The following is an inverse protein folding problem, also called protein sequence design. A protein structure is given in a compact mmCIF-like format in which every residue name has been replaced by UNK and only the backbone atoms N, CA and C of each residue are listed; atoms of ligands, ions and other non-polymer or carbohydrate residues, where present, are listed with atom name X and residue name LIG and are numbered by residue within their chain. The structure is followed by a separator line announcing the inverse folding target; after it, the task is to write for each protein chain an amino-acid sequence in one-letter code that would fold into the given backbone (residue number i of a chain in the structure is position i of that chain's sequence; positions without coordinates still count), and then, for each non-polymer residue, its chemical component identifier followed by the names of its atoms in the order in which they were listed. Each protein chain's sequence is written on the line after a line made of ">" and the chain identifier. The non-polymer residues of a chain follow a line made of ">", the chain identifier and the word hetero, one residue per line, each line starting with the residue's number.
data_IF_936823762648
#
_entry.id   IF_936823762648
#
_cell.length_a   1.000
_cell.length_b   1.000
_cell.length_c   1.000
_cell.angle_alpha   90.00
_cell.angle_beta   90.00
_cell.angle_gamma   90.00
#
_symmetry.space_group_name_H-M   'P 1'
#
loop_
_entity.id
_entity.type
_entity.pdbx_description
1 polymer ?
#
# COMPACT_ATOMS: atom_id res chain seq x y z
N UNK A 1 -28.86 15.77 -25.80
CA UNK A 1 -28.94 15.65 -24.19
C UNK A 1 -27.09 15.20 -23.92
N UNK A 2 -26.19 15.84 -23.34
CA UNK A 2 -25.22 15.95 -23.42
C UNK A 2 -24.75 14.98 -21.88
N UNK A 3 -24.59 13.90 -21.41
CA UNK A 3 -24.35 14.03 -19.71
C UNK A 3 -22.53 13.59 -19.45
N UNK A 4 -22.63 14.31 -18.61
CA UNK A 4 -21.30 14.67 -18.40
C UNK A 4 -20.83 13.79 -17.23
N UNK A 5 -20.72 12.45 -17.39
CA UNK A 5 -20.12 11.75 -16.14
C UNK A 5 -19.10 12.59 -15.93
N UNK A 6 -18.85 13.30 -14.29
CA UNK A 6 -18.15 13.34 -13.00
C UNK A 6 -17.53 11.83 -12.78
N UNK A 7 -16.68 11.30 -13.34
CA UNK A 7 -15.86 10.40 -12.67
C UNK A 7 -15.36 10.61 -11.25
N UNK A 8 -15.58 10.24 -10.58
CA UNK A 8 -14.90 10.04 -9.13
C UNK A 8 -13.90 9.97 -9.53
N UNK A 9 -13.27 10.86 -8.36
CA UNK A 9 -11.79 11.17 -8.05
C UNK A 9 -11.13 10.01 -7.58
N UNK A 10 -9.93 9.64 -7.78
CA UNK A 10 -9.40 8.16 -7.14
C UNK A 10 -9.07 8.80 -5.76
N UNK A 11 -9.11 7.61 -4.79
CA UNK A 11 -8.69 8.08 -3.35
C UNK A 11 -7.23 8.86 -3.40
N UNK A 12 -6.67 8.04 -3.91
CA UNK A 12 -4.85 8.80 -3.98
C UNK A 12 -5.38 10.12 -4.62
N UNK A 13 -6.12 10.71 -5.40
CA UNK A 13 -6.43 12.51 -6.14
C UNK A 13 -6.70 13.12 -5.26
N UNK A 14 -7.39 12.86 -3.92
CA UNK A 14 -7.92 13.34 -2.66
C UNK A 14 -6.89 13.71 -1.49
N UNK A 15 -5.81 12.97 -1.83
CA UNK A 15 -4.34 13.01 -0.73
C UNK A 15 -3.81 14.25 -1.54
N UNK A 16 -3.72 14.80 -2.92
CA UNK A 16 -2.82 16.05 -3.24
C UNK A 16 -4.12 17.25 -3.01
N UNK A 17 -5.19 17.27 -2.74
CA UNK A 17 -5.49 18.54 -2.32
C UNK A 17 -6.06 18.91 -1.55
N UNK A 18 -6.10 18.38 0.17
CA UNK A 18 -5.67 18.82 1.56
C UNK A 18 -4.57 19.59 1.61
N UNK A 19 -3.84 19.66 0.94
CA UNK A 19 -1.88 20.33 1.12
C UNK A 19 -2.05 21.51 0.47
N UNK A 20 -2.65 22.02 -0.51
CA UNK A 20 -1.98 23.05 -1.71
C UNK A 20 -3.28 24.08 -1.61
N UNK A 21 -4.24 25.43 -0.08
CA UNK A 21 -4.42 26.08 -0.49
C UNK A 21 -4.15 27.45 0.67
N UNK A 22 -3.02 27.10 0.24
CA UNK A 22 -2.00 28.25 1.43
C UNK A 22 -0.84 28.82 0.50
N UNK A 23 -0.70 29.61 -0.01
CA UNK A 23 0.77 29.74 -0.27
C UNK A 23 1.24 30.57 1.10
N UNK A 24 2.65 30.34 2.09
CA UNK A 24 2.99 31.44 2.45
C UNK A 24 4.62 31.31 1.62
N UNK A 25 4.88 32.26 0.95
CA UNK A 25 6.44 32.70 0.90
C UNK A 25 7.44 32.36 1.84
N UNK A 26 7.95 30.98 1.62
CA UNK A 26 9.12 30.85 2.49
C UNK A 26 10.45 31.13 2.02
N UNK A 27 11.00 32.59 2.85
CA UNK A 27 12.42 32.72 2.09
C UNK A 27 12.89 31.73 3.03
N UNK A 28 13.83 30.96 2.68
CA UNK A 28 14.67 30.16 2.91
C UNK A 28 16.28 30.71 3.46
N UNK A 29 16.82 31.56 4.96
CA UNK A 29 17.97 31.71 5.09
C UNK A 29 18.88 30.44 4.49
N UNK A 30 19.95 30.95 4.20
CA UNK A 30 21.22 30.30 3.69
C UNK A 30 22.01 30.13 5.34
N UNK A 31 21.60 29.31 5.87
CA UNK A 31 22.52 28.41 7.03
C UNK A 31 23.16 27.31 6.27
N UNK A 32 24.19 26.95 7.15
CA UNK A 32 25.04 25.94 6.33
C UNK A 32 24.28 24.65 7.47
N UNK A 33 24.07 23.63 6.75
CA UNK A 33 23.54 22.35 6.90
C UNK A 33 24.63 21.64 7.50
N UNK A 34 24.43 21.62 9.17
CA UNK A 34 24.59 20.88 10.24
C UNK A 34 24.39 19.66 9.58
N UNK A 35 25.01 18.51 9.11
CA UNK A 35 24.06 17.00 9.83
C UNK A 35 24.13 16.87 10.75
N UNK A 36 23.35 16.97 12.11
CA UNK A 36 23.29 16.73 12.78
C UNK A 36 22.70 15.25 13.12
N UNK A 37 23.28 14.14 13.90
CA UNK A 37 22.57 12.58 13.65
C UNK A 37 21.80 12.68 14.92
N UNK A 38 20.75 13.27 14.11
CA UNK A 38 19.41 13.29 15.40
C UNK A 38 19.43 11.80 15.75
N UNK A 39 19.99 11.18 16.95
CA UNK A 39 19.28 10.01 17.94
C UNK A 39 17.85 10.42 18.70
N UNK A 40 17.92 11.42 19.10
CA UNK A 40 16.74 11.82 19.55
C UNK A 40 14.91 11.39 18.30
N UNK A 41 14.49 10.10 18.96
CA UNK A 41 13.10 10.05 18.40
C UNK A 41 12.62 11.46 17.78
N UNK A 42 11.92 11.58 17.06
CA UNK A 42 11.24 12.69 16.29
C UNK A 42 10.50 13.25 16.99
N UNK A 43 10.65 14.42 17.75
CA UNK A 43 9.53 15.11 18.83
C UNK A 43 7.90 15.29 17.92
N UNK A 44 7.44 14.26 17.51
CA UNK A 44 6.30 14.14 16.17
C UNK A 44 5.12 13.94 17.23
N UNK A 45 4.03 14.57 18.04
CA UNK A 45 3.32 14.35 18.39
C UNK A 45 2.22 13.64 17.54
N UNK A 46 2.57 12.51 17.10
CA UNK A 46 1.81 11.66 16.36
C UNK A 46 -0.15 11.35 16.80
N UNK A 47 -0.37 12.50 17.84
CA UNK A 47 -1.90 12.37 18.60
C UNK A 47 -2.38 14.11 17.65
N UNK A 48 -1.70 14.37 17.24
CA UNK A 48 -2.22 15.89 16.46
C UNK A 48 -3.08 15.39 15.51
N UNK A 49 -4.32 15.36 15.01
CA UNK A 49 -5.32 15.28 13.81
C UNK A 49 -4.61 15.33 12.09
N UNK A 50 -3.37 15.80 12.17
CA UNK A 50 -2.53 15.81 10.96
C UNK A 50 -1.58 14.96 10.69
N UNK A 51 -1.86 13.97 11.67
CA UNK A 51 -1.37 12.54 11.48
C UNK A 51 -1.98 11.28 11.47
N UNK A 52 -3.62 11.76 11.82
CA UNK A 52 -4.54 10.52 11.65
C UNK A 52 -4.65 10.50 10.76
N UNK A 53 -3.96 10.15 9.51
CA UNK A 53 -4.10 9.76 7.84
C UNK A 53 -4.32 8.35 7.63
N UNK A 54 -3.60 7.28 8.41
CA UNK A 54 -3.33 5.88 8.14
C UNK A 54 -3.12 5.62 9.78
N UNK A 55 -3.72 4.50 10.19
CA UNK A 55 -3.94 3.82 11.47
C UNK A 55 -3.18 2.43 11.27
N UNK A 56 -3.46 2.09 10.13
CA UNK A 56 -2.58 0.22 9.96
C UNK A 56 -1.98 0.65 8.25
N UNK A 57 -1.15 -0.20 7.94
CA UNK A 57 -0.79 -0.30 6.78
C UNK A 57 -0.32 -1.97 6.36
N UNK A 58 -0.20 -2.67 5.53
CA UNK A 58 -0.17 -3.84 5.21
C UNK A 58 -0.55 -3.77 3.79
N UNK A 59 1.37 -4.92 3.44
CA UNK A 59 1.77 -4.62 2.19
C UNK A 59 2.16 -6.20 1.82
N UNK A 60 1.81 -6.57 0.73
CA UNK A 60 1.76 -8.12 -0.04
C UNK A 60 2.54 -8.11 -1.05
N UNK A 61 3.36 -8.89 -0.84
CA UNK A 61 4.67 -8.98 -1.84
C UNK A 61 3.92 -10.46 -2.41
N UNK A 62 3.37 -10.33 -3.83
CA UNK A 62 2.69 -11.65 -4.13
C UNK A 62 3.94 -12.40 -5.53
N UNK A 63 4.29 -13.46 -5.54
CA UNK A 63 4.39 -14.02 -6.87
C UNK A 63 3.96 -15.54 -6.74
N UNK A 64 3.07 -15.67 -7.62
CA UNK A 64 2.29 -17.23 -7.64
C UNK A 64 2.23 -17.46 -9.26
N UNK A 65 2.30 -18.91 -9.41
CA UNK A 65 2.06 -19.38 -10.47
C UNK A 65 1.37 -21.08 -10.80
N UNK A 66 0.72 -21.17 -11.40
CA UNK A 66 0.15 -22.51 -11.39
C UNK A 66 -0.06 -23.12 -12.64
N UNK A 67 0.53 -23.94 -13.28
CA UNK A 67 0.18 -25.15 -14.32
C UNK A 67 -0.08 -26.61 -14.33
N UNK A 68 -1.34 -27.16 -15.02
CA UNK A 68 -0.84 -28.80 -14.91
C UNK A 68 0.73 -29.61 -15.78
N UNK A 69 1.05 -30.07 -15.42
CA UNK A 69 2.24 -30.98 -15.62
C UNK A 69 1.27 -31.99 -17.33
N UNK A 70 2.18 -32.73 -17.30
CA UNK A 70 1.60 -33.97 -18.60
C UNK A 70 1.01 -34.81 -17.64
N UNK A 71 1.03 -35.30 -16.75
CA UNK A 71 0.55 -36.67 -15.65
C UNK A 71 -0.99 -35.51 -15.43
N UNK A 72 -1.52 -34.11 -15.80
CA UNK A 72 -2.33 -34.45 -14.93
C UNK A 72 -2.46 -33.35 -13.77
N UNK A 73 -1.73 -33.66 -12.92
CA UNK A 73 -1.36 -32.71 -11.80
C UNK A 73 -1.21 -31.41 -11.69
N UNK A 74 -1.66 -30.55 -10.50
CA UNK A 74 -1.85 -29.37 -11.01
C UNK A 74 -0.37 -29.19 -10.02
N UNK A 75 0.33 -28.15 -10.68
CA UNK A 75 2.11 -27.47 -10.14
C UNK A 75 1.53 -26.23 -9.99
N UNK A 76 1.64 -25.75 -8.00
CA UNK A 76 1.68 -24.48 -8.10
C UNK A 76 2.61 -23.87 -7.48
N UNK A 77 3.82 -22.88 -7.58
CA UNK A 77 4.46 -22.40 -6.80
C UNK A 77 4.28 -20.90 -6.66
N UNK A 78 4.61 -20.58 -5.22
CA UNK A 78 4.45 -19.15 -5.37
C UNK A 78 5.50 -18.30 -3.62
N UNK A 79 5.26 -17.26 -3.54
CA UNK A 79 5.80 -16.95 -2.42
C UNK A 79 4.91 -15.48 -2.10
N UNK A 80 4.16 -15.39 -0.93
CA UNK A 80 3.60 -14.19 -0.18
C UNK A 80 4.51 -13.48 0.97
N UNK A 81 4.74 -12.35 0.87
CA UNK A 81 5.29 -11.99 2.52
C UNK A 81 4.44 -10.86 2.45
N UNK A 82 3.92 -10.75 3.53
CA UNK A 82 3.18 -9.84 4.33
C UNK A 82 4.16 -8.86 5.29
N UNK A 83 4.33 -7.21 4.52
CA UNK A 83 4.64 -6.28 6.06
C UNK A 83 3.72 -5.63 6.63
N UNK A 84 4.06 -5.00 7.68
CA UNK A 84 3.47 -4.25 8.43
C UNK A 84 3.74 -3.17 8.68
N UNK A 85 3.67 -1.88 8.58
CA UNK A 85 4.35 -0.88 9.46
C UNK A 85 3.87 -0.65 11.00
N UNK A 86 4.96 -0.61 12.02
CA UNK A 86 4.26 0.05 13.19
C UNK A 86 3.92 1.31 13.55
N UNK A 87 3.49 1.84 14.90
CA UNK A 87 3.38 2.97 15.20
C UNK A 87 4.04 4.18 15.16
N UNK A 88 5.05 4.03 14.86
CA UNK A 88 6.33 4.59 14.43
C UNK A 88 7.04 4.42 13.19
N UNK A 89 6.51 4.18 12.06
CA UNK A 89 6.70 4.20 10.62
C UNK A 89 8.06 2.77 10.88
N UNK A 90 8.19 1.90 12.27
CA UNK A 90 9.10 0.69 11.37
C UNK A 90 8.41 -0.61 10.77
N UNK A 91 9.38 -0.72 9.87
CA UNK A 91 8.54 -1.77 8.85
C UNK A 91 9.23 -3.04 9.46
N UNK A 92 8.41 -4.01 9.47
CA UNK A 92 8.73 -5.65 9.37
C UNK A 92 7.83 -6.25 8.68
N UNK A 93 8.38 -7.62 8.09
CA UNK A 93 8.01 -8.33 7.19
C UNK A 93 8.18 -9.51 7.17
N UNK A 94 7.79 -10.46 7.11
CA UNK A 94 7.25 -12.05 7.41
C UNK A 94 6.41 -12.92 6.35
N UNK A 95 7.08 -13.91 6.18
CA UNK A 95 6.20 -14.91 5.25
C UNK A 95 5.34 -15.10 5.40
N UNK A 96 4.02 -15.03 4.30
CA UNK A 96 2.77 -15.67 4.57
C UNK A 96 2.28 -16.55 3.22
N UNK A 97 0.95 -16.55 3.48
CA UNK A 97 0.32 -17.43 2.60
C UNK A 97 -0.35 -16.76 1.79
N UNK A 98 -1.24 -17.26 0.24
CA UNK A 98 -1.82 -16.88 -0.74
C UNK A 98 -3.16 -16.54 0.00
N UNK A 99 -3.83 -17.24 1.05
CA UNK A 99 -4.93 -17.35 1.64
C UNK A 99 -5.12 -16.11 3.12
N UNK A 100 -3.79 -15.23 3.33
CA UNK A 100 -4.00 -14.20 4.11
C UNK A 100 -4.19 -12.91 3.56
N UNK A 101 -4.27 -12.93 1.36
CA UNK A 101 -4.31 -12.18 1.05
C UNK A 101 -5.53 -11.41 0.85
N UNK A 102 -6.10 -10.05 0.76
CA UNK A 102 -7.29 -9.60 1.05
C UNK A 102 -7.87 -10.08 -0.05
N UNK A 103 -9.38 -10.14 -0.30
CA UNK A 103 -10.09 -10.54 -1.51
C UNK A 103 -10.36 -9.20 -2.49
N UNK A 104 -9.55 -8.03 -1.67
CA UNK A 104 -9.68 -6.71 -2.36
C UNK A 104 -8.47 -6.49 -3.28
N UNK A 105 -7.44 -7.79 -3.14
CA UNK A 105 -6.38 -7.99 -4.59
C UNK A 105 -7.20 -9.21 -5.99
N UNK A 106 -6.44 -8.16 -6.92
CA UNK A 106 -6.57 -8.78 -8.11
C UNK A 106 -6.09 -10.47 -8.01
N UNK A 107 -5.24 -11.27 -6.80
CA UNK A 107 -4.78 -12.83 -6.95
C UNK A 107 -6.69 -13.81 -7.19
N UNK A 108 -6.37 -14.07 -8.14
CA UNK A 108 -7.59 -14.92 -8.50
C UNK A 108 -6.83 -16.27 -8.70
N UNK A 109 -7.03 -17.15 -7.89
CA UNK A 109 -5.81 -18.10 -8.16
C UNK A 109 -6.90 -19.40 -8.94
N UNK A 110 -7.33 -19.75 -9.83
CA UNK A 110 -8.22 -20.74 -10.18
C UNK A 110 -8.33 -22.02 -10.15
N UNK A 111 -9.38 -22.33 -9.75
CA UNK A 111 -9.87 -23.52 -9.32
C UNK A 111 -9.32 -24.97 -10.11
N UNK A 112 -9.72 -24.60 -11.20
CA UNK A 112 -9.64 -25.42 -12.42
C UNK A 112 -8.11 -26.19 -13.14
N UNK A 113 -6.80 -25.19 -12.18
CA UNK A 113 -5.53 -25.38 -12.37
C UNK A 113 -5.36 -25.23 -13.89
N UNK A 114 -6.30 -24.25 -14.45
CA UNK A 114 -5.84 -23.43 -15.62
C UNK A 114 -4.24 -22.52 -15.85
N UNK A 115 -3.48 -22.92 -16.36
CA UNK A 115 -2.02 -21.27 -16.42
C UNK A 115 -2.54 -20.56 -16.01
N UNK A 116 -1.79 -19.84 -14.58
CA UNK A 116 -2.19 -18.46 -14.48
C UNK A 116 -0.99 -18.68 -13.75
N UNK A 117 -0.18 -16.41 -13.90
CA UNK A 117 0.59 -16.41 -12.96
C UNK A 117 -0.30 -14.83 -13.03
N UNK A 118 0.89 -14.53 -11.79
CA UNK A 118 0.62 -13.61 -10.72
C UNK A 118 1.58 -12.85 -10.03
N UNK A 119 2.27 -11.32 -10.51
CA UNK A 119 3.13 -11.07 -9.64
C UNK A 119 2.80 -9.44 -9.44
N UNK A 120 2.38 -8.86 -8.28
CA UNK A 120 1.91 -7.90 -7.87
C UNK A 120 2.60 -7.28 -6.17
N UNK A 121 2.30 -6.21 -5.74
CA UNK A 121 2.61 -5.35 -5.12
C UNK A 121 1.19 -5.20 -4.73
N UNK A 122 0.37 -5.64 -3.37
CA UNK A 122 -1.11 -5.08 -3.30
C UNK A 122 -0.82 -4.56 -1.57
N UNK A 123 -1.67 -3.57 -1.61
CA UNK A 123 -1.31 -2.78 -0.58
C UNK A 123 -2.65 -2.20 -0.26
N UNK A 124 -2.67 -2.28 1.56
CA UNK A 124 -4.17 -1.87 2.26
C UNK A 124 -3.80 -0.79 3.42
N UNK A 125 -4.97 -0.28 3.69
CA UNK A 125 -4.84 0.57 4.95
C UNK A 125 -6.19 1.06 5.68
N UNK A 126 -6.01 1.01 6.45
CA UNK A 126 -7.60 1.55 7.81
C UNK A 126 -6.48 2.97 7.82
N UNK A 127 -7.51 4.13 7.61
CA UNK A 127 -7.38 5.26 7.93
C UNK A 127 -7.86 5.74 9.45
N UNK A 128 -8.22 6.72 10.27
CA UNK A 128 -8.26 7.13 11.47
C UNK A 128 -10.05 6.90 11.47
N UNK A 129 -10.56 7.26 10.68
CA UNK A 129 -12.11 6.79 10.55
C UNK A 129 -12.51 5.53 10.43
N UNK A 130 -11.70 4.58 10.28
CA UNK A 130 -11.61 3.08 9.54
C UNK A 130 -12.07 2.90 8.62
N UNK A 131 -12.16 3.82 8.16
CA UNK A 131 -12.05 3.70 6.12
C UNK A 131 -10.76 3.08 5.48
N UNK A 132 -11.74 1.68 4.72
CA UNK A 132 -10.58 1.04 4.19
C UNK A 132 -10.40 1.40 2.45
N UNK A 133 -8.71 1.36 2.35
CA UNK A 133 -8.06 1.90 1.04
C UNK A 133 -7.25 0.79 1.00
N UNK A 134 -7.56 0.74 -0.17
CA UNK A 134 -6.11 -0.61 -1.39
C UNK A 134 -5.78 0.19 -2.82
N UNK A 135 -4.23 -0.33 -2.89
CA UNK A 135 -3.84 -0.54 -4.75
C UNK A 135 -3.10 -1.76 -4.72
N UNK A 136 -3.16 -2.12 -6.04
CA UNK A 136 -1.98 -2.93 -6.62
C UNK A 136 -1.37 -3.03 -7.90
N UNK A 137 0.06 -2.86 -7.64
CA UNK A 137 0.73 -2.63 -8.64
C UNK A 137 1.31 -3.71 -9.13
N UNK A 138 1.09 -4.26 -10.47
CA UNK A 138 1.63 -6.08 -11.23
C UNK A 138 2.96 -5.10 -12.07
N UNK A 139 3.71 -6.26 -11.81
CA UNK A 139 5.08 -6.45 -12.39
C UNK A 139 5.27 -7.87 -13.49
#
# INVERSE_FOLDING_TARGET
>A
MRATFLGEAKPIERLFDIGVRGEPLVSIPATPWVLQLVQDRADVDISDPAFDFVRSIRVFEITYQQRRNSDGDCNSRGSVYMGTYGAQGDYSRRRSSVSAVPTASDLAVPADCRSYWHRSVFVEWRDYQDSYGHEEVHY
#
